data_IF_096800540787
#
_entry.id   IF_096800540787
#
_cell.length_a   1.000
_cell.length_b   1.000
_cell.length_c   1.000
_cell.angle_alpha   90.00
_cell.angle_beta   90.00
_cell.angle_gamma   90.00
#
_symmetry.space_group_name_H-M   'P 1'
#
loop_
_entity.id
_entity.type
_entity.pdbx_description
1 polymer ?
#
# COMPACT_ATOMS: atom_id res chain seq x y z
N UNK A 1 -37.19 -32.60 39.70
CA UNK A 1 -37.61 -32.91 37.95
C UNK A 1 -38.03 -31.47 37.71
N UNK A 2 -37.21 -30.51 37.52
CA UNK A 2 -36.94 -29.14 37.50
C UNK A 2 -35.87 -28.16 36.83
N UNK A 3 -35.30 -29.19 35.89
CA UNK A 3 -34.00 -28.52 35.22
C UNK A 3 -33.98 -28.78 33.66
N UNK A 4 -35.51 -29.67 33.10
CA UNK A 4 -35.30 -29.81 31.60
C UNK A 4 -36.36 -28.70 31.12
N UNK A 5 -37.20 -27.75 32.19
CA UNK A 5 -38.11 -26.77 31.85
C UNK A 5 -37.63 -25.72 30.94
N UNK A 6 -36.60 -25.33 32.06
CA UNK A 6 -36.10 -24.00 30.93
C UNK A 6 -35.29 -23.97 30.07
N UNK A 7 -34.80 -25.25 29.65
CA UNK A 7 -34.46 -25.56 28.00
C UNK A 7 -34.98 -25.73 26.92
N UNK A 8 -35.77 -25.56 26.81
CA UNK A 8 -37.36 -24.95 25.77
C UNK A 8 -37.57 -23.37 25.16
N UNK A 9 -37.45 -22.91 26.47
CA UNK A 9 -38.22 -21.56 25.69
C UNK A 9 -37.05 -20.48 25.17
N UNK A 10 -36.26 -20.48 24.89
CA UNK A 10 -35.20 -20.34 23.64
C UNK A 10 -34.51 -20.45 23.01
N UNK A 11 -35.50 -21.32 22.22
CA UNK A 11 -35.53 -21.82 20.86
C UNK A 11 -36.36 -21.13 19.72
N UNK A 12 -35.78 -20.05 19.51
CA UNK A 12 -35.75 -19.37 18.05
C UNK A 12 -36.62 -19.47 17.32
N UNK A 13 -37.54 -18.65 17.88
CA UNK A 13 -38.90 -17.86 16.75
C UNK A 13 -38.65 -17.88 15.10
N UNK A 14 -39.36 -18.51 14.66
CA UNK A 14 -39.04 -18.09 13.10
C UNK A 14 -38.05 -16.99 12.37
N UNK A 15 -37.76 -17.54 11.41
CA UNK A 15 -36.97 -16.50 10.46
C UNK A 15 -36.88 -17.69 9.25
N UNK A 16 -37.69 -18.35 8.39
CA UNK A 16 -37.59 -18.42 7.18
C UNK A 16 -38.45 -18.05 6.18
N UNK A 17 -38.94 -17.38 4.84
CA UNK A 17 -38.04 -17.38 3.72
C UNK A 17 -37.79 -15.84 3.29
N UNK A 18 -37.52 -15.32 2.37
CA UNK A 18 -37.00 -14.85 1.23
C UNK A 18 -36.21 -14.92 0.04
N UNK A 19 -36.81 -15.68 -0.83
CA UNK A 19 -36.23 -15.77 -2.25
C UNK A 19 -36.58 -14.52 -2.68
N UNK A 20 -35.28 -14.05 -3.48
CA UNK A 20 -35.12 -12.81 -3.97
C UNK A 20 -34.63 -13.47 -5.63
N UNK A 21 -35.42 -13.15 -6.57
CA UNK A 21 -35.08 -13.27 -7.75
C UNK A 21 -34.57 -12.71 -7.93
N UNK A 22 -32.83 -12.28 -8.23
CA UNK A 22 -32.66 -11.40 -8.88
C UNK A 22 -32.92 -12.15 -10.58
N UNK A 23 -32.90 -11.68 -11.33
CA UNK A 23 -33.14 -12.00 -13.19
C UNK A 23 -32.33 -11.25 -13.23
N UNK A 24 -31.69 -12.45 -14.27
CA UNK A 24 -30.53 -11.75 -15.20
C UNK A 24 -31.33 -10.53 -15.93
N UNK A 25 -29.91 -9.96 -16.21
CA UNK A 25 -30.23 -8.80 -17.78
C UNK A 25 -29.01 -8.95 -18.30
N UNK A 26 -27.81 -10.02 -18.85
CA UNK A 26 -27.66 -9.87 -19.51
C UNK A 26 -27.43 -8.88 -20.56
N UNK A 27 -26.99 -7.49 -20.42
CA UNK A 27 -26.66 -7.31 -21.94
C UNK A 27 -25.66 -7.76 -22.95
N UNK A 28 -25.48 -8.12 -23.86
CA UNK A 28 -24.92 -8.48 -24.94
C UNK A 28 -23.71 -7.45 -25.67
N UNK A 29 -22.86 -7.98 -25.34
CA UNK A 29 -21.51 -6.77 -26.28
C UNK A 29 -22.18 -6.84 -27.71
N UNK A 30 -21.74 -5.63 -28.22
CA UNK A 30 -21.70 -5.26 -29.83
C UNK A 30 -20.28 -5.08 -30.46
N UNK A 31 -19.32 -5.82 -31.23
CA UNK A 31 -18.21 -5.51 -31.51
C UNK A 31 -18.48 -4.58 -32.73
N UNK A 32 -18.49 -3.13 -32.87
CA UNK A 32 -18.30 -2.47 -34.06
C UNK A 32 -16.75 -2.22 -34.39
N UNK A 33 -16.91 -3.08 -35.61
CA UNK A 33 -15.65 -3.57 -36.49
C UNK A 33 -15.29 -1.75 -36.75
N UNK A 34 -13.93 -1.70 -37.08
CA UNK A 34 -13.45 -0.53 -37.65
C UNK A 34 -13.22 -0.80 -39.28
N UNK A 35 -13.29 0.47 -39.94
CA UNK A 35 -12.62 0.03 -41.29
C UNK A 35 -11.76 0.90 -41.60
N UNK A 36 -10.02 0.83 -41.88
CA UNK A 36 -8.92 1.74 -42.42
C UNK A 36 -8.97 2.79 -43.06
N UNK A 37 -7.35 2.96 -42.77
CA UNK A 37 -6.81 4.42 -43.30
C UNK A 37 -7.60 5.53 -43.65
N UNK A 38 -6.42 6.49 -43.31
CA UNK A 38 -6.47 7.99 -43.78
C UNK A 38 -4.75 8.52 -42.94
N UNK A 39 -3.87 8.00 -43.39
CA UNK A 39 -2.22 9.10 -43.54
C UNK A 39 -2.47 9.98 -44.22
N UNK A 40 -1.91 11.15 -43.92
CA UNK A 40 -0.75 11.75 -43.90
C UNK A 40 -0.80 12.80 -42.83
N UNK A 41 -0.25 13.64 -41.93
CA UNK A 41 1.11 13.96 -42.23
C UNK A 41 1.71 14.45 -40.86
N UNK A 42 2.60 14.31 -40.96
CA UNK A 42 4.23 14.12 -40.55
C UNK A 42 4.11 16.00 -40.34
N UNK A 43 4.24 16.69 -38.60
CA UNK A 43 4.73 18.09 -38.44
C UNK A 43 5.60 18.36 -39.03
N UNK A 44 6.32 19.28 -39.50
CA UNK A 44 7.87 19.89 -40.08
C UNK A 44 8.77 19.61 -38.65
N UNK A 45 10.23 19.20 -38.86
CA UNK A 45 11.05 19.29 -38.36
C UNK A 45 11.93 20.36 -38.11
N UNK A 46 11.57 21.14 -37.11
CA UNK A 46 12.53 22.31 -36.91
C UNK A 46 13.54 22.16 -36.61
N UNK A 47 14.80 22.64 -37.66
CA UNK A 47 16.37 22.51 -37.79
C UNK A 47 16.52 23.79 -36.91
N UNK A 48 16.73 23.34 -35.48
CA UNK A 48 17.87 24.50 -35.09
C UNK A 48 19.14 23.81 -34.45
N UNK A 49 20.18 25.07 -34.79
CA UNK A 49 21.66 24.51 -34.91
C UNK A 49 21.99 24.48 -33.72
N UNK A 50 23.21 23.72 -33.64
CA UNK A 50 23.06 23.62 -31.76
C UNK A 50 24.30 24.82 -31.14
N UNK A 51 24.22 24.64 -30.18
CA UNK A 51 24.83 25.98 -29.75
C UNK A 51 26.58 25.36 -29.53
N UNK A 52 27.69 26.37 -29.76
CA UNK A 52 28.87 25.97 -29.38
C UNK A 52 29.23 26.02 -28.25
N UNK A 53 29.59 24.79 -27.29
CA UNK A 53 30.40 25.35 -26.09
C UNK A 53 31.70 26.11 -25.64
N UNK A 54 31.85 27.11 -25.06
CA UNK A 54 33.03 27.70 -24.27
C UNK A 54 34.43 26.87 -24.16
N UNK A 55 35.22 26.81 -24.49
CA UNK A 55 36.57 25.96 -24.20
C UNK A 55 36.61 25.98 -22.37
N UNK A 56 37.27 24.74 -22.16
CA UNK A 56 37.33 24.53 -20.38
C UNK A 56 38.56 25.16 -19.96
N UNK A 57 37.67 25.48 -18.92
CA UNK A 57 38.93 26.09 -17.73
C UNK A 57 38.59 24.84 -16.81
N UNK A 58 39.93 23.84 -17.15
CA UNK A 58 40.17 23.42 -15.85
C UNK A 58 40.60 23.63 -14.18
N UNK A 59 39.42 23.66 -13.43
CA UNK A 59 39.84 23.81 -12.26
C UNK A 59 39.89 22.42 -11.56
N UNK A 60 41.40 22.01 -10.98
CA UNK A 60 41.60 20.65 -10.59
C UNK A 60 40.73 20.79 -9.09
N UNK A 61 39.58 20.30 -9.05
CA UNK A 61 39.34 19.61 -8.37
C UNK A 61 39.86 18.23 -7.17
N UNK A 62 40.07 18.66 -6.09
CA UNK A 62 40.87 17.27 -5.29
C UNK A 62 40.27 16.24 -5.35
N UNK A 63 40.80 15.32 -5.51
CA UNK A 63 40.79 14.08 -6.13
C UNK A 63 39.57 13.57 -4.51
N UNK A 64 38.44 13.44 -4.85
CA UNK A 64 37.18 13.01 -4.21
C UNK A 64 37.52 11.45 -4.30
N UNK A 65 38.12 10.59 -3.34
CA UNK A 65 38.45 9.33 -3.10
C UNK A 65 37.29 8.71 -3.72
N UNK A 66 36.68 8.14 -4.97
CA UNK A 66 36.16 7.02 -6.04
C UNK A 66 35.81 5.83 -4.97
N UNK A 67 34.90 6.23 -3.99
CA UNK A 67 34.28 5.05 -3.64
C UNK A 67 33.89 4.52 -4.63
N UNK A 68 34.91 3.63 -5.47
CA UNK A 68 34.49 2.66 -6.97
C UNK A 68 33.33 2.24 -6.80
N UNK A 69 32.63 1.83 -8.41
CA UNK A 69 31.01 0.89 -8.48
C UNK A 69 31.23 -0.60 -7.55
N UNK A 70 30.80 -0.43 -6.12
CA UNK A 70 30.20 -1.83 -6.07
C UNK A 70 30.41 -3.04 -7.00
N UNK A 71 31.47 -3.73 -7.41
CA UNK A 71 31.62 -4.79 -8.26
C UNK A 71 30.46 -5.37 -8.01
N UNK A 72 29.61 -6.29 -8.87
CA UNK A 72 28.67 -6.56 -8.57
C UNK A 72 28.91 -8.15 -7.99
N UNK A 73 29.87 -8.64 -7.89
CA UNK A 73 30.43 -10.22 -7.87
C UNK A 73 30.71 -10.94 -6.46
N UNK A 74 31.76 -9.42 -5.83
CA UNK A 74 32.52 -9.50 -4.28
C UNK A 74 32.14 -9.28 -3.12
N UNK A 75 31.37 -9.76 -2.60
CA UNK A 75 30.83 -9.16 -1.11
C UNK A 75 32.14 -9.53 -0.19
N UNK A 76 32.08 -8.30 0.62
CA UNK A 76 33.08 -8.87 1.39
C UNK A 76 32.98 -9.83 2.52
N UNK A 77 33.92 -10.33 3.61
CA UNK A 77 33.44 -11.49 4.41
C UNK A 77 32.89 -10.61 5.14
N UNK A 78 33.15 -9.75 5.67
CA UNK A 78 32.59 -8.80 6.36
C UNK A 78 30.60 -8.45 6.03
N UNK A 79 30.15 -7.95 5.06
CA UNK A 79 29.34 -7.82 4.25
C UNK A 79 28.67 -9.71 4.09
N UNK A 80 29.29 -10.85 3.61
CA UNK A 80 28.76 -11.76 4.15
C UNK A 80 28.39 -12.37 5.36
N UNK A 81 29.00 -11.46 6.48
CA UNK A 81 28.62 -12.39 7.57
C UNK A 81 27.33 -11.50 8.18
N UNK A 82 27.21 -10.30 7.74
CA UNK A 82 26.22 -9.35 8.45
C UNK A 82 25.15 -9.83 7.48
N UNK A 83 25.04 -10.04 6.14
CA UNK A 83 24.11 -11.04 5.47
C UNK A 83 23.58 -12.15 6.06
N UNK A 84 24.35 -13.09 6.49
CA UNK A 84 23.88 -13.98 6.89
C UNK A 84 23.31 -14.22 8.35
N UNK A 85 23.80 -13.15 9.38
CA UNK A 85 23.15 -12.45 10.79
C UNK A 85 21.40 -12.12 10.10
N UNK A 86 21.24 -11.30 9.20
CA UNK A 86 19.95 -10.97 8.65
C UNK A 86 19.44 -11.87 8.30
N UNK A 87 19.70 -12.73 7.46
CA UNK A 87 18.76 -14.13 7.16
C UNK A 87 18.39 -14.75 8.73
N UNK A 88 19.33 -15.29 9.31
CA UNK A 88 19.29 -16.17 10.55
C UNK A 88 18.17 -15.41 11.47
N UNK A 89 18.25 -14.02 11.24
CA UNK A 89 17.06 -13.25 11.94
C UNK A 89 15.45 -13.23 11.65
N UNK A 90 16.22 -13.46 10.46
CA UNK A 90 14.27 -12.97 9.22
C UNK A 90 13.76 -15.05 10.07
N UNK A 91 14.51 -15.74 9.86
CA UNK A 91 13.96 -17.07 9.88
C UNK A 91 13.73 -17.20 11.77
N UNK A 92 14.17 -16.74 12.39
CA UNK A 92 13.97 -16.70 13.71
C UNK A 92 12.45 -16.45 14.34
N UNK A 93 12.32 -15.35 13.63
CA UNK A 93 10.84 -14.39 13.84
C UNK A 93 10.02 -14.73 12.82
N UNK A 94 8.84 -15.16 13.54
CA UNK A 94 7.45 -15.57 13.34
C UNK A 94 6.78 -14.27 11.92
N UNK A 95 6.40 -14.96 11.13
CA UNK A 95 6.30 -14.17 9.96
C UNK A 95 5.09 -13.02 10.41
N UNK A 96 3.83 -13.28 11.21
CA UNK A 96 3.06 -12.81 11.75
C UNK A 96 3.72 -11.51 12.86
N UNK A 97 4.57 -11.31 12.58
CA UNK A 97 5.62 -10.72 14.27
C UNK A 97 6.06 -9.58 13.18
N UNK A 98 6.75 -10.16 11.95
CA UNK A 98 6.66 -8.90 10.97
C UNK A 98 5.78 -8.05 10.33
N UNK A 99 4.45 -8.79 9.82
CA UNK A 99 3.65 -8.42 9.63
C UNK A 99 2.46 -7.54 10.61
N UNK A 100 2.88 -7.59 11.77
CA UNK A 100 2.29 -6.52 12.78
C UNK A 100 3.48 -5.17 13.09
N UNK A 101 4.00 -5.54 12.75
CA UNK A 101 5.37 -4.22 13.26
C UNK A 101 5.29 -3.41 11.50
N UNK A 102 4.71 -4.02 10.21
CA UNK A 102 4.91 -3.53 9.56
C UNK A 102 3.59 -2.51 9.30
N UNK A 103 2.36 -3.20 9.87
CA UNK A 103 1.20 -2.45 10.08
C UNK A 103 1.31 -1.22 11.21
N UNK A 104 1.98 -1.69 12.30
CA UNK A 104 2.69 -0.25 13.28
C UNK A 104 3.17 0.45 12.60
N UNK A 105 4.27 0.00 11.39
CA UNK A 105 4.76 1.35 11.30
C UNK A 105 3.83 2.20 9.77
N UNK A 106 3.06 1.32 9.17
CA UNK A 106 2.16 2.37 8.11
C UNK A 106 1.00 2.87 9.20
N UNK A 107 0.52 2.43 10.16
CA UNK A 107 0.07 3.31 11.10
C UNK A 107 0.55 4.58 11.84
N UNK A 108 1.93 4.44 12.17
CA UNK A 108 2.43 5.66 12.52
C UNK A 108 2.72 6.92 11.30
N UNK A 109 2.92 6.18 10.13
CA UNK A 109 3.25 7.14 8.67
C UNK A 109 1.60 7.44 8.77
N UNK A 110 0.75 7.33 8.50
CA UNK A 110 -0.48 7.55 8.39
C UNK A 110 -0.85 8.64 9.69
N UNK A 111 -0.30 9.00 10.84
CA UNK A 111 -0.54 9.68 11.72
C UNK A 111 0.13 11.05 11.35
N UNK A 112 1.84 10.54 10.99
CA UNK A 112 2.61 11.90 10.95
C UNK A 112 1.75 12.63 9.81
N UNK A 113 1.49 12.01 8.89
CA UNK A 113 1.13 12.32 7.44
C UNK A 113 -0.36 13.23 7.76
N UNK A 114 -1.04 12.88 8.45
CA UNK A 114 -2.28 13.64 8.80
C UNK A 114 -1.92 14.60 9.81
N UNK A 115 -1.14 14.50 10.61
CA UNK A 115 -0.50 15.44 11.64
C UNK A 115 -0.17 16.99 10.42
N UNK A 116 0.69 16.61 9.63
CA UNK A 116 1.28 17.34 8.06
C UNK A 116 0.37 17.95 7.29
N UNK A 117 -1.23 17.65 7.50
CA UNK A 117 -2.20 17.88 6.47
C UNK A 117 -1.59 17.19 4.97
N UNK A 118 -1.00 16.29 5.08
CA UNK A 118 -1.04 15.42 3.52
C UNK A 118 -1.90 14.49 3.34
N UNK A 119 -3.12 15.21 3.50
CA UNK A 119 -3.90 13.94 2.85
C UNK A 119 -4.17 13.09 2.30
N UNK A 120 -3.33 12.93 0.97
CA UNK A 120 -3.56 12.31 -0.60
C UNK A 120 -2.32 11.02 0.15
N UNK A 121 -0.67 11.39 0.84
CA UNK A 121 -0.20 10.36 1.25
C UNK A 121 -0.77 9.80 2.90
N UNK A 122 -1.21 10.37 3.42
CA UNK A 122 -1.52 10.00 4.14
C UNK A 122 -3.22 8.59 4.08
N UNK A 123 -3.89 9.10 3.21
CA UNK A 123 -4.84 8.05 2.58
C UNK A 123 -4.05 6.69 2.28
N UNK A 124 -3.26 6.88 1.49
CA UNK A 124 -2.25 5.54 0.86
C UNK A 124 -2.14 4.87 1.78
N UNK A 125 -0.96 5.41 3.13
CA UNK A 125 -0.77 4.86 4.41
C UNK A 125 -2.13 3.82 5.01
N UNK A 126 -2.94 4.53 5.36
CA UNK A 126 -4.09 3.75 5.77
C UNK A 126 -4.73 2.93 5.24
N UNK A 127 -5.27 3.00 3.86
CA UNK A 127 -5.87 2.12 2.85
C UNK A 127 -4.19 1.18 3.00
N UNK A 128 -3.00 0.76 3.07
CA UNK A 128 -2.51 0.01 2.90
C UNK A 128 -2.51 -0.83 4.71
N UNK A 129 -2.55 -0.02 5.61
CA UNK A 129 -2.79 -0.15 7.07
C UNK A 129 -4.33 -1.34 6.88
N UNK A 130 -5.32 -1.15 6.56
CA UNK A 130 -6.32 -1.59 6.14
C UNK A 130 -6.42 -2.67 5.27
N UNK A 131 -5.79 -2.87 4.36
CA UNK A 131 -5.39 -3.70 3.97
C UNK A 131 -4.54 -4.94 4.59
N UNK A 132 -3.84 -4.66 5.70
CA UNK A 132 -2.91 -5.75 5.74
C UNK A 132 -3.79 -5.89 6.92
N UNK A 133 -4.24 -5.17 7.82
CA UNK A 133 -5.02 -5.74 8.49
C UNK A 133 -6.21 -6.58 9.04
N UNK A 134 -7.08 -5.97 7.48
CA UNK A 134 -8.32 -7.03 7.32
C UNK A 134 -8.02 -8.66 6.61
N UNK A 135 -6.69 -8.46 5.55
CA UNK A 135 -5.95 -9.65 4.91
C UNK A 135 -5.53 -10.50 5.87
N UNK A 136 -4.92 -10.25 6.62
CA UNK A 136 -4.25 -11.30 7.87
C UNK A 136 -4.93 -11.07 9.09
N UNK A 137 -5.75 -10.88 9.33
CA UNK A 137 -6.98 -10.45 10.75
C UNK A 137 -6.65 -11.95 11.61
N UNK A 138 -6.87 -13.03 11.42
CA UNK A 138 -6.86 -14.49 11.97
C UNK A 138 -5.71 -14.88 12.09
N UNK A 139 -4.56 -14.59 11.44
CA UNK A 139 -3.66 -14.91 11.61
C UNK A 139 -2.41 -13.86 12.32
N UNK A 140 -2.87 -12.39 12.82
CA UNK A 140 -1.99 -11.67 13.78
C UNK A 140 -2.01 -11.93 15.22
N UNK A 141 -3.25 -12.81 15.65
CA UNK A 141 -3.21 -12.85 16.85
C UNK A 141 -4.07 -11.78 18.17
N UNK A 142 -3.23 -11.61 19.02
CA UNK A 142 -3.68 -11.01 19.51
C UNK A 142 -3.09 -9.34 19.35
N UNK A 143 -2.63 -9.02 18.52
CA UNK A 143 -2.29 -7.84 17.78
C UNK A 143 -3.48 -7.35 17.06
N UNK A 144 -4.17 -8.64 16.36
CA UNK A 144 -5.27 -8.24 15.61
C UNK A 144 -6.30 -6.68 16.22
N UNK A 145 -6.80 -7.08 17.52
CA UNK A 145 -7.96 -6.17 18.12
C UNK A 145 -7.20 -4.60 18.42
N UNK A 146 -6.08 -4.90 18.93
CA UNK A 146 -5.59 -3.02 18.74
C UNK A 146 -5.50 -2.41 17.67
N UNK A 147 -4.93 -2.86 16.43
CA UNK A 147 -4.46 -2.79 15.39
C UNK A 147 -5.94 -2.29 14.37
N UNK A 148 -6.78 -3.07 14.34
CA UNK A 148 -8.44 -2.84 14.01
C UNK A 148 -8.85 -1.33 15.01
N UNK A 149 -8.42 -0.90 16.40
CA UNK A 149 -9.08 0.13 17.09
C UNK A 149 -7.93 1.13 16.30
N UNK A 150 -7.14 0.73 16.22
CA UNK A 150 -6.34 1.73 15.62
C UNK A 150 -6.69 2.05 14.12
N UNK A 151 -6.07 1.51 13.57
CA UNK A 151 -6.92 1.75 11.78
C UNK A 151 -8.77 2.24 11.83
N UNK A 152 -9.66 2.11 13.09
CA UNK A 152 -10.69 3.13 13.37
C UNK A 152 -10.82 4.48 13.74
N UNK A 153 -9.51 4.38 14.63
CA UNK A 153 -9.26 6.03 15.11
C UNK A 153 -8.79 6.92 13.85
N UNK A 154 -7.97 6.01 13.16
CA UNK A 154 -7.18 6.94 12.03
C UNK A 154 -8.10 7.22 10.94
N UNK A 155 -8.80 6.40 10.48
CA UNK A 155 -9.95 6.40 9.60
C UNK A 155 -10.81 7.74 10.03
N UNK A 156 -11.18 7.61 11.32
CA UNK A 156 -12.17 8.78 11.78
C UNK A 156 -11.20 10.52 11.85
N UNK A 157 -9.87 10.24 12.39
CA UNK A 157 -9.03 11.38 12.18
C UNK A 157 -9.19 11.50 10.98
N UNK A 158 -9.23 10.93 10.04
CA UNK A 158 -8.96 11.28 8.37
C UNK A 158 -9.92 12.10 8.14
N UNK A 159 -11.28 11.78 8.13
CA UNK A 159 -12.73 11.83 7.79
C UNK A 159 -13.17 13.06 8.28
N UNK A 160 -12.52 13.22 9.58
CA UNK A 160 -12.56 14.92 10.60
C UNK A 160 -11.99 15.84 9.39
N UNK A 161 -10.49 15.44 9.44
CA UNK A 161 -9.56 16.37 8.63
C UNK A 161 -10.22 16.49 7.42
N UNK A 162 -10.80 16.07 6.51
CA UNK A 162 -11.34 15.82 5.26
C UNK A 162 -12.28 16.79 5.06
N UNK A 163 -13.04 16.87 6.18
CA UNK A 163 -14.58 17.13 6.73
C UNK A 163 -14.54 18.77 6.86
N UNK A 164 -13.31 18.95 7.21
CA UNK A 164 -13.41 20.56 7.79
C UNK A 164 -12.51 21.50 6.43
N UNK A 165 -13.92 22.46 6.71
CA UNK A 165 -13.56 23.56 5.87
C UNK A 165 -12.19 24.26 5.69
N UNK A 166 -11.71 24.40 4.21
CA UNK A 166 -10.08 25.54 4.27
C UNK A 166 -10.42 26.49 5.64
N UNK A 167 -9.51 26.77 6.38
CA UNK A 167 -9.72 27.70 7.44
C UNK A 167 -8.99 28.93 6.25
N UNK A 168 -9.52 30.25 6.04
CA UNK A 168 -9.63 31.46 5.16
C UNK A 168 -7.39 31.91 5.84
#
# INVERSE_FOLDING_TARGET
>A
MDEEREREEEQGAARRPRVVDKRVSARTATPSQAPAEARPTQPPVSSEPPPQPPPAAQQSAPAEEDQGPDDPGLWTPEQEAEAQRAVDEILRVPARDWVADAAVRLAQVAGVKLDRGDLADARVAIDGFGALVNGCAAELGEAERPLRQTLAQLQMAYAQVVAQPPQP
#
